data_IF_832299414036
#
_entry.id   IF_832299414036
#
_cell.length_a   1.000
_cell.length_b   1.000
_cell.length_c   1.000
_cell.angle_alpha   90.00
_cell.angle_beta   90.00
_cell.angle_gamma   90.00
#
_symmetry.space_group_name_H-M   'P 1'
#
loop_
_entity.id
_entity.type
_entity.pdbx_description
1 polymer ?
#
# COMPACT_ATOMS: atom_id res chain seq x y z
N UNK A 1 14.28 -15.89 4.21
CA UNK A 1 15.03 -14.16 4.80
C UNK A 1 14.10 -14.40 5.77
N UNK A 2 14.33 -13.81 6.83
CA UNK A 2 13.88 -13.15 8.05
C UNK A 2 14.02 -11.84 8.24
N UNK A 3 12.71 -11.68 7.74
CA UNK A 3 12.51 -9.72 7.73
C UNK A 3 11.99 -9.14 9.10
N UNK A 4 13.11 -8.33 9.21
CA UNK A 4 12.64 -7.26 10.17
C UNK A 4 13.37 -5.95 9.07
N UNK A 5 12.11 -4.75 9.31
CA UNK A 5 11.96 -3.15 8.55
C UNK A 5 12.34 -2.57 8.92
N UNK A 6 12.73 -1.28 8.23
CA UNK A 6 12.84 -1.12 7.04
C UNK A 6 13.61 -1.87 6.43
N UNK A 7 13.38 -2.51 5.13
CA UNK A 7 14.03 -3.02 4.32
C UNK A 7 14.87 -2.11 3.99
N UNK A 8 16.38 -2.52 4.20
CA UNK A 8 17.10 -1.50 3.78
C UNK A 8 17.58 -1.29 2.50
N UNK A 9 17.55 0.41 1.92
CA UNK A 9 17.62 0.59 0.72
C UNK A 9 18.23 -0.01 -0.28
N UNK A 10 19.30 -0.96 0.21
CA UNK A 10 20.45 -1.89 -0.25
C UNK A 10 19.58 -2.83 -1.19
N UNK A 11 18.75 -3.77 0.30
CA UNK A 11 17.88 -4.66 -0.10
C UNK A 11 16.74 -4.63 -1.53
N UNK A 12 16.61 -3.41 -1.39
CA UNK A 12 14.87 -3.11 -1.97
C UNK A 12 16.33 -3.13 -3.38
N UNK A 13 17.25 -2.67 -3.93
CA UNK A 13 17.98 -2.52 -4.91
C UNK A 13 18.62 -3.10 -5.55
N UNK A 14 18.69 -4.43 -4.42
CA UNK A 14 19.37 -5.95 -4.93
C UNK A 14 17.87 -6.65 -5.52
N UNK A 15 16.80 -6.22 -4.67
CA UNK A 15 15.50 -7.02 -5.02
C UNK A 15 14.90 -6.57 -6.46
N UNK A 16 15.48 -5.58 -6.74
CA UNK A 16 14.67 -4.56 -7.84
C UNK A 16 15.71 -5.02 -9.15
N UNK A 17 17.17 -5.09 -8.99
CA UNK A 17 17.64 -5.77 -9.98
C UNK A 17 17.42 -7.52 -10.82
N UNK A 18 17.36 -8.14 -9.57
CA UNK A 18 16.58 -9.21 -10.27
C UNK A 18 15.18 -9.24 -10.83
N UNK A 19 14.17 -8.28 -10.81
CA UNK A 19 12.80 -7.90 -11.59
C UNK A 19 13.51 -7.11 -12.70
N UNK A 20 14.57 -6.53 -12.42
CA UNK A 20 14.64 -5.43 -14.12
C UNK A 20 15.36 -6.40 -15.08
N UNK A 21 15.76 -7.68 -14.95
CA UNK A 21 15.91 -8.71 -15.88
C UNK A 21 14.52 -9.30 -16.66
N UNK A 22 13.58 -9.34 -15.78
CA UNK A 22 12.04 -9.63 -15.96
C UNK A 22 11.51 -8.50 -16.58
N UNK A 23 11.84 -7.33 -16.24
CA UNK A 23 10.89 -6.26 -16.99
C UNK A 23 11.67 -6.24 -18.41
N UNK A 24 12.95 -6.46 -18.48
CA UNK A 24 13.68 -6.42 -19.97
C UNK A 24 13.13 -7.62 -20.64
N UNK A 25 12.86 -9.05 -20.29
CA UNK A 25 12.47 -9.76 -20.99
C UNK A 25 10.72 -10.16 -21.40
N UNK A 26 10.00 -8.81 -20.37
CA UNK A 26 8.75 -8.65 -20.44
C UNK A 26 8.51 -7.37 -20.41
N UNK A 27 8.85 -6.34 -21.23
CA UNK A 27 8.21 -4.99 -21.23
C UNK A 27 7.19 -5.15 -20.96
N UNK A 28 6.65 -4.14 -20.29
CA UNK A 28 5.53 -3.09 -20.27
C UNK A 28 4.46 -3.06 -21.17
N UNK A 29 3.01 -3.49 -22.13
CA UNK A 29 2.85 -3.00 -23.20
C UNK A 29 2.65 -1.49 -23.22
N UNK A 30 2.44 -0.93 -24.13
CA UNK A 30 2.49 0.21 -24.01
C UNK A 30 0.86 1.09 -23.63
N UNK A 31 0.10 0.08 -24.68
CA UNK A 31 -1.47 0.49 -24.60
C UNK A 31 -1.63 0.51 -22.72
N UNK A 32 -1.37 -0.78 -21.77
CA UNK A 32 -1.34 -0.40 -20.26
C UNK A 32 -1.00 -0.03 -19.26
N UNK A 33 -0.03 0.77 -19.90
CA UNK A 33 0.79 2.49 -19.18
C UNK A 33 -0.29 3.34 -18.81
N UNK A 34 -0.30 3.70 -17.69
CA UNK A 34 -1.06 4.63 -17.15
C UNK A 34 -1.78 6.03 -17.66
N UNK A 35 -0.42 6.63 -18.66
CA UNK A 35 -0.52 7.74 -19.26
C UNK A 35 -1.68 7.56 -20.59
N UNK A 36 -2.38 6.31 -20.73
CA UNK A 36 -2.83 5.75 -21.54
C UNK A 36 -4.39 6.02 -21.59
N UNK A 37 -5.01 6.39 -19.98
CA UNK A 37 -6.10 6.43 -19.64
C UNK A 37 -7.19 7.08 -20.24
N UNK A 38 -7.17 7.67 -21.52
CA UNK A 38 -7.95 8.19 -22.70
C UNK A 38 -8.96 7.35 -23.35
N UNK A 39 -7.83 6.29 -23.24
CA UNK A 39 -7.85 5.11 -24.90
C UNK A 39 -8.45 3.57 -23.86
N UNK A 40 -9.04 2.95 -24.68
CA UNK A 40 -9.17 1.39 -24.45
C UNK A 40 -7.88 0.84 -24.61
N UNK A 41 -7.14 -0.15 -23.24
CA UNK A 41 -7.89 -0.91 -22.05
C UNK A 41 -8.62 -0.12 -21.03
N UNK A 42 -7.56 0.96 -20.56
CA UNK A 42 -7.74 2.03 -19.42
C UNK A 42 -8.98 2.74 -18.78
N UNK A 43 -9.05 3.15 -20.44
CA UNK A 43 -10.34 4.36 -20.50
C UNK A 43 -11.46 3.19 -19.70
N UNK A 44 -12.25 3.57 -18.15
CA UNK A 44 -13.34 2.55 -18.23
C UNK A 44 -14.50 3.13 -18.97
N UNK A 45 -15.51 1.74 -18.56
CA UNK A 45 -17.12 2.23 -19.57
C UNK A 45 -18.07 3.36 -18.80
N UNK A 46 -17.20 4.03 -17.37
CA UNK A 46 -18.34 4.85 -16.68
C UNK A 46 -17.13 4.74 -15.05
N UNK A 47 -17.51 6.25 -14.87
CA UNK A 47 -16.52 6.94 -13.87
C UNK A 47 -17.86 6.64 -12.31
N UNK A 48 -17.70 5.59 -11.95
CA UNK A 48 -17.92 5.26 -10.55
C UNK A 48 -17.46 5.73 -8.94
N UNK A 49 -16.01 6.08 -9.49
CA UNK A 49 -15.32 6.36 -8.47
C UNK A 49 -14.75 5.27 -7.38
N UNK A 50 -14.40 4.27 -8.02
CA UNK A 50 -14.18 3.31 -6.82
C UNK A 50 -12.87 3.42 -5.96
N UNK A 51 -13.09 2.65 -4.91
CA UNK A 51 -11.86 2.85 -3.92
C UNK A 51 -10.62 1.26 -4.67
N UNK A 52 -10.09 1.44 -3.88
CA UNK A 52 -8.48 0.55 -4.51
C UNK A 52 -9.16 -0.47 -3.82
N UNK A 53 -9.71 -0.80 -2.69
CA UNK A 53 -10.14 -1.82 -2.09
C UNK A 53 -11.44 -3.02 -2.65
N UNK A 54 -12.42 -1.35 -3.42
CA UNK A 54 -13.93 -2.17 -4.12
C UNK A 54 -13.40 -3.07 -5.25
N UNK A 55 -12.06 -2.57 -5.62
CA UNK A 55 -11.77 -3.42 -7.16
C UNK A 55 -11.03 -4.26 -6.56
N UNK A 56 -10.28 -4.51 -5.77
CA UNK A 56 -9.44 -5.40 -5.01
C UNK A 56 -9.50 -6.12 -3.70
N UNK A 57 -11.36 -6.57 -3.85
CA UNK A 57 -11.65 -6.84 -2.52
C UNK A 57 -11.14 -8.11 -2.26
N UNK A 58 -11.07 -8.30 -0.96
CA UNK A 58 -11.27 -9.89 -0.39
C UNK A 58 -12.17 -10.73 -0.11
N UNK A 59 -13.03 -10.02 -0.65
CA UNK A 59 -14.42 -11.23 -0.96
C UNK A 59 -14.14 -11.65 -2.29
N UNK A 60 -14.01 -13.05 -2.86
CA UNK A 60 -13.63 -13.57 -3.84
C UNK A 60 -14.93 -13.34 -4.51
N UNK A 61 -16.21 -12.88 -4.24
CA UNK A 61 -17.41 -12.75 -5.16
C UNK A 61 -17.85 -11.00 -4.81
N UNK A 62 -16.90 -10.47 -4.74
CA UNK A 62 -16.68 -9.02 -4.64
C UNK A 62 -18.32 -8.62 -4.07
N UNK A 63 -18.89 -9.50 -3.78
CA UNK A 63 -20.26 -9.08 -2.86
C UNK A 63 -20.38 -8.13 -1.49
N UNK A 64 -19.33 -7.97 -0.75
CA UNK A 64 -19.10 -6.69 0.27
C UNK A 64 -19.01 -5.49 -0.91
N UNK A 65 -18.02 -5.01 -1.91
CA UNK A 65 -18.55 -4.03 -2.56
C UNK A 65 -20.00 -4.02 -3.44
N UNK A 66 -20.63 -4.68 -3.41
CA UNK A 66 -22.64 -4.74 -3.80
C UNK A 66 -23.10 -4.30 -2.88
N UNK A 67 -22.63 -4.88 -1.79
CA UNK A 67 -23.44 -4.03 -0.42
C UNK A 67 -23.07 -3.04 0.16
N UNK A 68 -22.01 -2.54 -0.43
CA UNK A 68 -21.64 -1.23 -0.06
C UNK A 68 -22.12 -0.40 -0.70
N UNK A 69 -22.27 -0.53 -2.58
CA UNK A 69 -22.54 0.20 -3.45
C UNK A 69 -23.84 0.45 -3.62
N UNK A 70 -24.42 -0.96 -3.92
CA UNK A 70 -26.06 -1.14 -4.22
C UNK A 70 -26.77 -1.35 -2.73
N UNK A 71 -26.84 -2.37 -1.86
CA UNK A 71 -27.51 -2.53 -0.60
C UNK A 71 -27.59 -1.67 0.06
N UNK A 72 -26.50 -0.98 0.00
CA UNK A 72 -26.16 0.57 0.86
C UNK A 72 -26.09 0.22 2.41
N UNK A 73 -25.50 -1.00 2.87
CA UNK A 73 -25.80 -1.65 3.94
C UNK A 73 -24.70 -1.00 4.77
N UNK A 74 -24.59 -0.62 6.19
CA UNK A 74 -23.59 -0.07 6.58
C UNK A 74 -22.52 -1.00 6.90
N UNK A 75 -21.34 -0.80 7.48
CA UNK A 75 -20.25 -1.82 7.33
C UNK A 75 -20.21 -1.68 8.96
N UNK A 76 -19.97 -3.02 9.57
CA UNK A 76 -19.91 -2.80 11.14
C UNK A 76 -18.04 -2.44 11.60
N UNK A 77 -18.04 -2.00 12.57
CA UNK A 77 -16.81 -1.70 13.16
C UNK A 77 -15.82 -3.12 13.29
N UNK A 78 -14.72 -3.14 12.51
CA UNK A 78 -14.07 -4.42 13.52
C UNK A 78 -12.73 -3.79 13.80
N UNK A 79 -12.31 -4.02 14.90
CA UNK A 79 -11.13 -4.48 15.95
C UNK A 79 -9.64 -4.10 14.75
N UNK A 80 -10.12 -5.55 14.19
CA UNK A 80 -8.84 -5.11 13.02
C UNK A 80 -8.29 -4.13 12.00
N UNK A 81 -9.87 -3.87 11.85
CA UNK A 81 -9.49 -2.58 11.16
C UNK A 81 -9.27 -1.08 11.60
N UNK A 82 -9.54 -0.90 12.91
CA UNK A 82 -9.18 -0.33 13.68
C UNK A 82 -7.38 -0.42 14.10
N UNK A 83 -6.86 -0.85 13.95
CA UNK A 83 -5.49 -1.56 14.42
C UNK A 83 -4.83 -1.08 13.44
N UNK A 84 -5.31 -1.80 12.13
CA UNK A 84 -4.97 -1.18 11.17
C UNK A 84 -4.66 0.04 10.78
N UNK A 85 -5.36 1.21 10.85
CA UNK A 85 -5.67 2.98 10.59
C UNK A 85 -4.71 3.10 11.57
N UNK A 86 -4.50 2.46 12.96
CA UNK A 86 -3.42 2.80 13.64
C UNK A 86 -2.01 2.62 13.83
N UNK A 87 -1.44 1.53 13.13
CA UNK A 87 -0.68 1.12 12.50
C UNK A 87 -0.06 1.67 11.30
N UNK A 88 -0.39 2.09 10.17
CA UNK A 88 -0.83 3.02 9.27
C UNK A 88 -0.20 4.56 9.72
N UNK A 89 -0.95 5.07 10.47
CA UNK A 89 -1.20 6.61 10.93
C UNK A 89 0.54 6.14 11.59
N UNK A 90 1.40 5.70 12.67
CA UNK A 90 2.62 5.59 13.23
C UNK A 90 3.41 5.69 12.18
N UNK A 91 3.48 4.62 11.36
CA UNK A 91 4.25 4.54 10.18
C UNK A 91 4.62 6.09 9.12
N UNK A 92 3.25 6.48 8.87
CA UNK A 92 3.29 7.70 8.61
C UNK A 92 3.90 8.65 9.03
N UNK A 93 3.20 9.29 10.36
CA UNK A 93 4.02 10.20 11.16
C UNK A 93 5.51 10.05 11.57
N UNK A 94 6.37 8.98 11.38
CA UNK A 94 7.52 8.38 11.89
C UNK A 94 7.88 8.76 10.23
N UNK A 95 7.92 8.43 9.67
CA UNK A 95 8.16 8.31 8.20
C UNK A 95 8.58 10.51 7.65
N UNK A 96 7.07 11.25 8.53
CA UNK A 96 6.96 12.67 8.35
C UNK A 96 8.07 13.30 8.91
N UNK A 97 8.44 12.47 10.39
CA UNK A 97 8.82 13.44 11.29
C UNK A 97 10.48 13.40 10.88
N UNK A 98 10.77 12.42 10.47
CA UNK A 98 12.19 11.59 10.15
C UNK A 98 12.71 12.59 9.01
N UNK A 99 11.70 12.89 7.63
CA UNK A 99 12.33 13.79 6.76
C UNK A 99 11.97 14.93 7.27
N UNK A 100 11.41 15.52 8.55
CA UNK A 100 11.00 17.07 8.80
C UNK A 100 12.42 17.27 9.39
N UNK A 101 13.13 16.19 9.92
CA UNK A 101 14.19 16.86 10.99
C UNK A 101 15.40 16.26 9.61
N UNK A 102 15.65 15.56 8.48
CA UNK A 102 16.52 15.54 7.65
C UNK A 102 16.92 16.59 7.07
N UNK A 103 15.89 17.71 6.76
CA UNK A 103 15.66 18.94 6.28
C UNK A 103 17.20 19.87 7.17
N UNK A 104 17.33 19.92 8.50
CA UNK A 104 17.61 20.55 9.16
C UNK A 104 19.11 20.02 9.92
N UNK A 105 19.50 19.11 9.29
CA UNK A 105 21.03 18.95 9.91
C UNK A 105 21.19 18.48 11.15
N UNK A 106 20.40 17.59 11.94
CA UNK A 106 20.42 17.69 13.49
C UNK A 106 21.14 16.16 13.60
N UNK A 107 21.52 16.31 14.99
CA UNK A 107 22.43 15.28 15.38
C UNK A 107 21.29 13.55 14.88
N UNK A 108 21.60 12.67 14.33
CA UNK A 108 20.77 11.50 14.32
C UNK A 108 20.57 10.97 15.52
N UNK A 109 21.05 10.81 16.68
CA UNK A 109 20.42 10.43 17.90
C UNK A 109 19.42 11.33 18.79
N UNK A 110 19.61 12.99 18.52
CA UNK A 110 18.65 13.46 19.18
C UNK A 110 17.10 13.50 18.45
N UNK A 111 17.19 12.99 17.07
CA UNK A 111 16.30 12.97 16.01
C UNK A 111 15.43 11.62 16.18
N UNK A 112 16.61 11.02 16.24
CA UNK A 112 15.51 9.48 16.73
C UNK A 112 14.96 9.20 18.05
N UNK A 113 15.62 10.22 19.24
CA UNK A 113 14.70 10.30 20.87
C UNK A 113 13.32 10.63 20.57
N UNK A 114 13.63 12.24 20.08
CA UNK A 114 12.33 13.19 19.38
C UNK A 114 11.37 12.88 18.56
N UNK A 115 11.69 12.14 17.41
CA UNK A 115 10.66 11.23 16.71
C UNK A 115 10.19 10.16 17.47
N UNK A 116 10.42 9.25 18.30
CA UNK A 116 10.16 7.98 19.22
C UNK A 116 9.00 8.69 20.11
N UNK A 117 9.51 9.84 21.20
CA UNK A 117 8.98 10.46 21.99
C UNK A 117 7.48 11.38 21.90
N UNK A 118 8.03 11.83 20.38
CA UNK A 118 6.34 12.58 19.51
C UNK A 118 5.67 11.68 19.29
N UNK A 119 5.61 10.45 18.58
CA UNK A 119 5.17 9.76 17.68
C UNK A 119 4.66 8.85 18.67
N UNK A 120 5.00 8.46 19.80
CA UNK A 120 4.64 7.34 20.68
C UNK A 120 3.51 8.55 21.42
N UNK A 121 3.76 9.39 21.56
CA UNK A 121 2.88 10.48 22.95
C UNK A 121 2.22 11.46 22.53
N UNK A 122 2.04 11.45 21.37
CA UNK A 122 0.65 12.14 20.48
C UNK A 122 -0.22 10.99 19.82
N UNK A 123 -0.15 9.71 20.20
CA UNK A 123 -0.93 8.97 19.71
C UNK A 123 -1.53 7.50 20.64
N UNK A 124 -2.68 7.76 20.53
CA UNK A 124 -3.41 6.89 21.48
C UNK A 124 -3.48 5.47 21.01
N UNK A 125 -2.53 4.61 21.77
CA UNK A 125 -1.88 3.08 21.46
C UNK A 125 -2.72 2.33 22.54
N UNK A 126 -3.82 1.48 21.95
CA UNK A 126 -4.27 0.46 22.86
C UNK A 126 -2.73 -0.24 23.77
N UNK A 127 -2.98 -0.88 25.01
CA UNK A 127 -2.41 -0.94 26.07
C UNK A 127 -1.58 -2.47 25.66
N UNK A 128 -2.91 -3.24 24.57
CA UNK A 128 -2.50 -4.91 24.38
C UNK A 128 -1.20 -4.80 23.26
N UNK A 129 -1.05 -3.86 22.54
CA UNK A 129 -0.02 -3.45 21.43
C UNK A 129 0.90 -2.40 21.68
N UNK A 130 0.94 -1.83 22.73
CA UNK A 130 1.61 -0.48 23.20
C UNK A 130 3.37 -0.89 23.07
N UNK A 131 3.58 -2.01 23.64
CA UNK A 131 5.31 -2.38 23.54
C UNK A 131 5.13 -2.69 22.00
N UNK A 132 4.15 -3.65 21.11
CA UNK A 132 4.71 -4.05 19.63
C UNK A 132 5.06 -2.57 18.54
N UNK A 133 4.39 -1.85 19.29
CA UNK A 133 3.92 -0.29 18.19
C UNK A 133 4.99 0.67 18.88
N UNK A 134 5.74 0.67 20.03
CA UNK A 134 6.59 0.97 20.07
C UNK A 134 7.97 0.79 19.49
N UNK A 135 8.12 -0.83 19.53
CA UNK A 135 9.41 -0.96 18.97
C UNK A 135 9.09 -1.28 17.30
N UNK A 136 7.93 -1.04 16.56
CA UNK A 136 7.66 -0.69 14.98
C UNK A 136 8.27 0.35 14.50
N UNK A 137 8.08 1.60 15.91
CA UNK A 137 8.66 2.93 15.21
C UNK A 137 9.60 3.17 15.82
N UNK A 138 10.28 2.51 16.83
CA UNK A 138 11.93 2.45 16.92
C UNK A 138 12.09 2.00 16.26
N UNK A 139 12.04 0.65 15.35
CA UNK A 139 12.41 0.02 13.79
C UNK A 139 12.80 1.20 12.52
N UNK A 140 11.49 1.60 12.45
CA UNK A 140 11.15 2.49 11.23
C UNK A 140 12.34 3.60 11.37
N UNK A 141 12.50 4.23 13.08
CA UNK A 141 13.28 5.34 13.37
C UNK A 141 14.57 5.31 12.60
N UNK A 142 14.94 4.35 13.44
CA UNK A 142 16.50 3.73 13.06
C UNK A 142 16.66 3.72 11.87
N UNK A 143 16.35 2.72 11.36
CA UNK A 143 16.49 2.71 9.88
C UNK A 143 16.78 3.77 8.85
N UNK A 144 15.53 4.70 8.62
CA UNK A 144 15.56 5.99 8.11
C UNK A 144 16.43 6.90 8.75
N UNK A 145 16.60 7.26 9.80
CA UNK A 145 18.26 7.92 10.17
C UNK A 145 18.86 7.24 10.02
N UNK A 146 19.58 6.32 9.64
CA UNK A 146 20.51 5.83 9.89
C UNK A 146 21.06 5.61 7.85
N UNK A 147 20.28 5.29 7.13
CA UNK A 147 20.33 6.00 5.71
C UNK A 147 20.46 7.17 5.51
N UNK A 148 19.57 8.12 5.91
CA UNK A 148 19.76 9.55 5.64
C UNK A 148 20.98 9.74 5.92
N UNK A 149 21.47 9.63 7.22
CA UNK A 149 22.95 9.58 8.03
C UNK A 149 24.27 9.29 7.30
N UNK A 150 23.75 8.18 6.52
CA UNK A 150 24.72 7.46 5.45
C UNK A 150 24.94 8.58 3.98
N UNK A 151 23.97 8.66 3.86
CA UNK A 151 23.46 9.96 2.54
C UNK A 151 24.15 10.90 2.59
N UNK A 152 24.24 11.78 4.15
CA UNK A 152 25.16 12.76 4.75
C UNK A 152 26.57 13.05 5.12
N UNK A 153 26.83 12.10 5.17
CA UNK A 153 28.49 11.81 5.78
C UNK A 153 29.20 10.65 5.07
N UNK A 154 28.03 9.69 4.00
CA UNK A 154 29.68 8.54 4.12
C UNK A 154 29.53 8.68 2.34
N UNK A 155 29.75 10.30 1.75
CA UNK A 155 30.59 10.37 0.40
C UNK A 155 29.14 9.75 -0.49
N UNK A 156 27.88 9.20 0.11
CA UNK A 156 27.12 9.12 -0.88
C UNK A 156 27.31 8.27 -2.66
N UNK A 157 27.92 6.92 -2.06
CA UNK A 157 28.12 5.86 -2.91
C UNK A 157 26.65 5.16 -3.17
N UNK A 158 25.84 4.98 -2.16
CA UNK A 158 24.43 4.53 -1.93
C UNK A 158 23.04 5.19 -2.45
N UNK A 159 22.31 5.24 -3.69
CA UNK A 159 21.35 6.27 -3.29
C UNK A 159 20.55 5.95 -2.39
N UNK A 160 20.03 6.74 -1.68
CA UNK A 160 19.41 6.96 -0.48
C UNK A 160 17.68 7.23 -0.94
N UNK A 161 16.75 5.90 -1.09
CA UNK A 161 15.46 6.06 -1.23
C UNK A 161 14.66 6.42 -0.40
N UNK A 162 14.26 7.87 -0.68
CA UNK A 162 13.60 8.35 0.61
C UNK A 162 12.10 8.26 0.47
N UNK A 163 11.95 7.95 1.43
CA UNK A 163 10.04 7.26 1.38
C UNK A 163 9.17 8.70 1.80
N UNK A 164 8.01 8.98 0.93
CA UNK A 164 7.18 9.64 1.18
C UNK A 164 5.53 8.89 1.61
N UNK A 165 4.87 9.33 2.77
CA UNK A 165 4.27 8.55 3.20
C UNK A 165 2.46 8.90 3.12
N UNK A 166 1.40 8.55 2.83
CA UNK A 166 0.29 9.20 2.23
C UNK A 166 0.30 10.00 1.33
N UNK A 167 0.55 9.88 -0.02
CA UNK A 167 0.98 10.00 -1.08
C UNK A 167 -0.67 9.98 -1.59
N UNK A 168 -1.02 11.60 -2.10
CA UNK A 168 -2.38 12.07 -2.60
C UNK A 168 -2.27 11.41 -3.92
N UNK A 169 -2.94 10.62 -5.23
CA UNK A 169 -3.03 10.43 -5.97
C UNK A 169 -4.40 10.98 -6.62
N UNK A 170 -4.86 11.77 -7.74
CA UNK A 170 -6.05 11.49 -8.54
C UNK A 170 -6.92 10.54 -9.40
N UNK A 171 -7.02 9.33 -9.03
CA UNK A 171 -7.88 8.11 -9.56
C UNK A 171 -8.03 8.18 -10.95
N UNK A 172 -9.26 8.81 -10.99
CA UNK A 172 -10.49 9.68 -11.35
C UNK A 172 -10.25 8.87 -12.96
N UNK A 173 -9.38 9.33 -13.34
CA UNK A 173 -8.63 8.80 -14.94
C UNK A 173 -8.89 7.46 -15.59
N UNK A 174 -9.00 6.77 -13.98
CA UNK A 174 -8.72 4.89 -14.19
C UNK A 174 -10.13 4.73 -13.86
N UNK A 175 -11.53 5.64 -13.78
CA UNK A 175 -12.42 5.04 -12.96
C UNK A 175 -12.31 5.12 -11.47
N UNK A 176 -11.64 5.23 -10.78
CA UNK A 176 -11.18 5.47 -9.55
C UNK A 176 -11.39 6.42 -8.64
N UNK A 177 -11.47 6.29 -7.22
CA UNK A 177 -11.72 7.72 -6.49
C UNK A 177 -10.67 8.89 -6.91
N UNK A 178 -11.47 10.02 -6.80
CA UNK A 178 -10.30 11.22 -6.78
C UNK A 178 -8.99 11.31 -5.75
N UNK A 179 -9.35 10.76 -4.02
CA UNK A 179 -9.04 10.95 -3.17
C UNK A 179 -7.94 9.41 -2.68
N UNK A 180 -7.24 8.93 -3.70
CA UNK A 180 -6.66 7.82 -3.41
C UNK A 180 -5.36 8.03 -2.90
N UNK A 181 -4.92 7.43 -1.80
CA UNK A 181 -3.65 7.56 -0.86
C UNK A 181 -3.07 6.82 -1.14
N UNK A 182 -1.94 6.50 -1.52
CA UNK A 182 -0.79 5.20 -1.40
C UNK A 182 -0.18 5.14 -0.21
N UNK A 183 0.48 4.17 0.42
CA UNK A 183 0.80 4.61 1.74
C UNK A 183 2.31 5.00 2.00
N UNK A 184 2.98 4.01 0.51
CA UNK A 184 4.37 5.11 0.14
C UNK A 184 4.58 5.04 -0.90
N UNK A 185 5.92 6.04 -1.19
CA UNK A 185 6.97 6.12 -2.24
C UNK A 185 8.03 6.37 -1.98
N UNK A 186 8.46 5.56 -2.98
CA UNK A 186 10.27 6.21 -2.64
C UNK A 186 10.95 6.67 -3.96
N UNK A 187 11.75 7.31 -3.33
CA UNK A 187 12.40 8.09 -4.72
C UNK A 187 12.97 8.02 -6.00
N UNK A 188 12.41 6.41 -6.09
CA UNK A 188 12.93 5.93 -7.41
C UNK A 188 11.77 5.24 -7.91
N UNK A 189 10.31 5.72 -7.96
CA UNK A 189 8.99 5.71 -8.45
C UNK A 189 8.50 4.43 -7.91
N UNK A 190 9.04 3.43 -6.99
CA UNK A 190 8.44 2.02 -6.42
C UNK A 190 7.30 2.40 -5.49
N UNK A 191 6.24 1.94 -5.27
CA UNK A 191 5.09 2.30 -4.83
C UNK A 191 5.75 0.78 -3.62
N UNK A 192 4.81 1.41 -2.65
CA UNK A 192 5.07 0.68 -1.13
C UNK A 192 3.51 0.78 -0.51
N UNK A 193 2.82 -0.67 -0.09
CA UNK A 193 1.95 -0.98 0.29
C UNK A 193 1.89 -2.28 1.25
N UNK A 194 1.63 -1.56 2.76
CA UNK A 194 2.09 -2.08 4.26
C UNK A 194 0.46 -2.58 4.32
N UNK A 195 0.85 -4.18 4.95
CA UNK A 195 -0.15 -5.14 5.05
C UNK A 195 0.08 -5.68 6.76
N UNK A 196 -1.27 -5.81 7.50
CA UNK A 196 -1.03 -6.40 8.59
C UNK A 196 -1.49 -7.66 8.72
N UNK A 197 -1.59 -8.14 7.35
CA UNK A 197 -2.10 -9.11 7.13
C UNK A 197 -0.89 -10.33 6.83
N UNK A 198 -1.31 -11.65 6.52
CA UNK A 198 -0.84 -12.95 5.69
C UNK A 198 -0.74 -12.15 4.39
N UNK A 199 0.19 -12.64 3.64
CA UNK A 199 0.33 -12.39 2.11
C UNK A 199 -1.53 -13.21 1.47
N UNK A 200 -2.57 -12.01 0.69
CA UNK A 200 -2.98 -12.34 -0.10
C UNK A 200 -3.35 -11.88 -1.70
N UNK A 201 -3.30 -12.53 -2.61
CA UNK A 201 -3.48 -12.06 -4.48
C UNK A 201 -3.70 -10.93 -4.49
N UNK A 202 -5.01 -10.38 -3.80
CA UNK A 202 -5.67 -9.08 -4.19
C UNK A 202 -4.61 -7.97 -3.63
N UNK A 203 -3.61 -7.97 -2.89
CA UNK A 203 -2.96 -6.79 -2.57
C UNK A 203 -1.95 -6.83 -3.81
N UNK A 204 -1.45 -7.71 -5.22
CA UNK A 204 -0.89 -7.64 -5.51
C UNK A 204 -1.55 -6.27 -6.69
N UNK A 205 -3.11 -6.59 -7.00
CA UNK A 205 -3.88 -5.81 -7.56
C UNK A 205 -4.61 -3.96 -7.05
N UNK A 206 -4.15 -4.40 -5.61
CA UNK A 206 -4.07 -2.56 -4.75
C UNK A 206 -2.99 -2.24 -5.66
N UNK A 207 -1.84 -2.61 -5.33
CA UNK A 207 -0.31 -2.00 -5.73
C UNK A 207 -0.22 -1.36 -7.11
N UNK A 208 -0.92 -2.36 -8.17
CA UNK A 208 -1.06 -2.01 -9.11
C UNK A 208 -1.79 -0.85 -9.53
N UNK A 209 -2.78 -0.74 -8.82
CA UNK A 209 -4.29 0.25 -9.04
C UNK A 209 -3.37 1.47 -8.71
N UNK A 210 -2.89 1.58 -7.29
CA UNK A 210 -1.78 2.65 -7.26
C UNK A 210 -0.73 3.32 -8.41
N UNK A 211 -0.10 2.10 -8.43
CA UNK A 211 1.00 2.43 -9.88
C UNK A 211 0.13 2.98 -11.00
N UNK A 212 -0.66 2.47 -11.73
CA UNK A 212 -1.00 2.73 -12.49
C UNK A 212 -2.02 4.13 -12.28
N UNK A 213 -2.56 4.41 -11.21
CA UNK A 213 -2.85 5.87 -10.84
C UNK A 213 -1.83 7.14 -10.75
N UNK A 214 -1.05 6.69 -10.23
CA UNK A 214 0.11 7.67 -10.48
C UNK A 214 1.27 7.93 -11.71
N UNK A 215 0.89 6.90 -13.06
CA UNK A 215 1.32 6.80 -14.18
C UNK A 215 0.42 7.87 -14.64
N UNK A 216 -0.72 7.40 -14.71
CA UNK A 216 -1.80 8.59 -15.04
C UNK A 216 -1.64 10.00 -15.11
N UNK A 217 -1.07 10.13 -13.52
CA UNK A 217 -0.80 11.36 -13.19
C UNK A 217 0.23 12.02 -13.38
N UNK A 218 1.26 11.25 -13.64
CA UNK A 218 2.72 11.80 -13.81
C UNK A 218 3.05 11.76 -14.83
N UNK A 219 2.70 10.61 -15.54
CA UNK A 219 3.35 10.52 -17.07
C UNK A 219 4.79 9.96 -17.23
N UNK A 220 4.99 9.34 -15.71
CA UNK A 220 6.66 8.59 -15.56
C UNK A 220 6.15 7.14 -15.32
N UNK A 221 6.91 6.38 -15.50
CA UNK A 221 6.92 4.78 -15.72
C UNK A 221 6.86 4.07 -14.16
N UNK A 222 5.79 3.55 -13.77
CA UNK A 222 5.95 3.32 -12.40
C UNK A 222 5.75 1.37 -12.30
N UNK A 223 6.96 1.00 -12.66
CA UNK A 223 7.19 -0.53 -13.04
C UNK A 223 7.38 -1.48 -11.70
N UNK A 224 7.67 -1.00 -10.21
CA UNK A 224 7.92 -1.77 -9.70
C UNK A 224 7.15 -1.55 -7.94
N UNK A 225 6.19 -1.83 -7.49
CA UNK A 225 6.21 -2.25 -6.27
C UNK A 225 6.31 -2.98 -5.25
N UNK A 226 6.09 -2.79 -3.92
CA UNK A 226 6.85 -3.37 -2.49
C UNK A 226 5.70 -3.12 -1.65
N UNK A 227 5.41 -4.34 -1.66
CA UNK A 227 4.20 -5.06 -0.64
C UNK A 227 5.05 -5.62 0.74
N UNK A 228 4.77 -4.62 1.98
CA UNK A 228 5.63 -4.55 3.30
C UNK A 228 4.23 -5.55 4.30
N UNK A 229 4.25 -6.68 4.66
CA UNK A 229 3.55 -7.03 5.51
C UNK A 229 4.40 -7.23 6.82
N UNK A 230 3.82 -6.40 7.61
CA UNK A 230 4.07 -6.08 9.39
C UNK A 230 3.40 -6.58 9.69
N UNK A 231 4.13 -7.98 10.82
CA UNK A 231 3.03 -9.16 10.97
C UNK A 231 3.17 -9.21 12.79
N UNK A 232 3.05 -10.12 13.83
CA UNK A 232 3.01 -10.19 14.66
C UNK A 232 2.30 -9.40 15.46
N UNK A 233 1.37 -8.38 15.41
CA UNK A 233 0.85 -7.47 16.02
C UNK A 233 0.67 -7.46 18.04
N UNK A 234 0.94 -7.02 18.39
CA UNK A 234 1.07 -6.85 19.93
C UNK A 234 1.89 -8.30 20.66
N UNK A 235 2.72 -9.17 19.80
CA UNK A 235 3.43 -9.97 20.37
C UNK A 235 4.94 -10.12 19.38
N UNK A 236 5.39 -10.68 18.85
CA UNK A 236 6.68 -10.30 18.06
C UNK A 236 6.36 -9.51 16.87
N UNK A 237 7.52 -8.55 16.46
CA UNK A 237 7.60 -7.72 15.14
C UNK A 237 8.08 -8.54 14.36
N UNK A 238 7.33 -8.87 12.95
CA UNK A 238 7.84 -9.91 11.88
C UNK A 238 7.31 -8.92 10.98
N UNK A 239 8.86 -8.88 10.06
CA UNK A 239 8.51 -7.58 8.57
C UNK A 239 9.02 -8.00 7.47
N UNK A 240 8.20 -8.46 6.65
CA UNK A 240 8.47 -9.40 5.37
C UNK A 240 8.61 -8.30 4.65
N UNK A 241 9.74 -8.50 3.34
CA UNK A 241 9.17 -7.70 2.29
C UNK A 241 9.02 -9.01 0.96
N UNK A 242 7.84 -8.18 0.02
CA UNK A 242 7.58 -8.75 -1.42
C UNK A 242 8.01 -7.40 -2.48
N UNK A 243 9.25 -7.99 -3.30
CA UNK A 243 9.23 -7.07 -4.39
C UNK A 243 8.46 -7.36 -5.52
N UNK A 244 7.99 -6.65 -6.15
CA UNK A 244 6.91 -6.94 -7.28
C UNK A 244 7.01 -5.88 -8.88
N UNK A 245 7.66 -6.83 -9.48
CA UNK A 245 7.25 -6.18 -10.97
C UNK A 245 5.92 -6.25 -11.50
N UNK A 246 5.20 -4.94 -11.53
CA UNK A 246 4.01 -4.44 -12.46
C UNK A 246 3.97 -4.98 -13.45
N UNK A 247 3.86 -5.75 -14.39
CA UNK A 247 4.05 -6.21 -15.62
C UNK A 247 2.53 -6.00 -16.37
N UNK A 248 2.23 -6.50 -17.05
CA UNK A 248 1.53 -6.59 -18.18
C UNK A 248 0.14 -7.41 -17.66
N UNK A 249 0.53 -8.40 -17.25
CA UNK A 249 -0.13 -9.11 -16.72
C UNK A 249 -1.01 -8.44 -15.85
N UNK A 250 -0.01 -7.92 -14.39
CA UNK A 250 -1.42 -7.20 -13.19
C UNK A 250 -2.22 -6.22 -13.59
N UNK A 251 -1.87 -5.39 -14.77
CA UNK A 251 -2.20 -4.44 -15.42
C UNK A 251 -3.52 -5.18 -15.66
N UNK A 252 -3.55 -5.63 -16.75
CA UNK A 252 -4.89 -6.28 -17.22
C UNK A 252 -5.44 -6.76 -16.30
N UNK A 253 -4.72 -7.67 -15.28
CA UNK A 253 -5.92 -8.29 -13.96
C UNK A 253 -6.91 -7.14 -13.65
N UNK A 254 -6.09 -5.91 -13.24
CA UNK A 254 -6.37 -4.65 -12.32
C UNK A 254 -7.49 -4.27 -13.49
N UNK A 255 -7.71 -4.30 -14.47
CA UNK A 255 -8.51 -3.63 -15.19
C UNK A 255 -9.62 -4.44 -15.37
N UNK A 256 -9.68 -5.68 -15.76
CA UNK A 256 -10.53 -6.56 -15.76
C UNK A 256 -11.48 -6.31 -14.73
N UNK A 257 -10.77 -6.51 -12.97
CA UNK A 257 -11.16 -6.49 -12.03
C UNK A 257 -12.03 -5.60 -11.95
N UNK A 258 -11.68 -4.13 -11.76
CA UNK A 258 -12.78 -3.05 -11.77
C UNK A 258 -13.74 -2.93 -13.37
N UNK A 259 -13.50 -3.68 -14.17
CA UNK A 259 -14.39 -3.47 -15.29
C UNK A 259 -15.87 -4.97 -14.68
N UNK A 260 -15.44 -5.94 -14.32
CA UNK A 260 -16.23 -6.56 -13.57
C UNK A 260 -16.84 -5.65 -12.18
N UNK A 261 -16.01 -5.35 -11.66
CA UNK A 261 -16.87 -4.14 -10.55
C UNK A 261 -17.89 -3.32 -10.69
N UNK A 262 -17.50 -2.53 -11.85
CA UNK A 262 -18.41 -1.65 -12.65
C UNK A 262 -19.60 -2.27 -13.12
N UNK A 263 -19.76 -3.64 -14.11
CA UNK A 263 -20.66 -4.52 -14.24
C UNK A 263 -21.48 -4.69 -13.49
N UNK A 264 -20.87 -5.34 -12.68
CA UNK A 264 -21.83 -5.98 -11.05
C UNK A 264 -22.42 -4.77 -10.22
N UNK A 265 -22.05 -3.57 -10.20
CA UNK A 265 -22.52 -2.47 -9.72
C UNK A 265 -23.39 -2.00 -10.81
N UNK A 266 -23.59 -2.05 -12.21
CA UNK A 266 -24.44 -1.76 -12.95
C UNK A 266 -25.64 -1.93 -13.79
N UNK A 267 -25.60 -3.66 -13.08
CA UNK A 267 -26.19 -4.42 -13.34
C UNK A 267 -27.16 -4.35 -12.25
N UNK A 268 -26.56 -4.08 -11.11
CA UNK A 268 -27.31 -4.39 -9.21
C UNK A 268 -27.26 -5.88 -9.22
N UNK A 269 -27.20 -6.68 -9.96
CA UNK A 269 -27.28 -8.38 -9.71
C UNK A 269 -26.47 -8.36 -8.41
N UNK A 270 -26.79 -9.23 -7.86
CA UNK A 270 -26.54 -9.38 -6.44
C UNK A 270 -25.38 -10.96 -6.80
N UNK A 271 -24.16 -10.61 -6.28
CA UNK A 271 -22.94 -11.68 -6.01
C UNK A 271 -23.01 -13.00 -5.38
N UNK A 272 -23.24 -13.69 -5.87
CA UNK A 272 -23.25 -14.81 -5.00
C UNK A 272 -22.67 -15.16 -3.22
N UNK A 273 -22.89 -15.83 -2.09
CA UNK A 273 -21.76 -15.91 -1.04
C UNK A 273 -20.68 -16.44 -1.20
N UNK A 274 -19.44 -15.73 -0.84
CA UNK A 274 -18.24 -16.29 -1.05
C UNK A 274 -18.37 -17.31 -0.04
N UNK A 275 -17.99 -18.71 -0.47
CA UNK A 275 -17.51 -20.14 0.07
C UNK A 275 -16.68 -19.65 0.89
N UNK A 276 -15.42 -18.43 1.11
CA UNK A 276 -14.42 -18.56 1.88
C UNK A 276 -14.31 -16.81 2.25
N UNK A 277 -14.74 -16.85 3.82
CA UNK A 277 -15.12 -14.99 3.94
C UNK A 277 -13.70 -14.72 4.45
N UNK A 278 -12.95 -13.23 4.09
CA UNK A 278 -12.19 -13.41 4.87
C UNK A 278 -12.55 -12.31 6.64
N UNK A 279 -12.12 -13.31 7.94
CA UNK A 279 -12.40 -13.14 9.46
C UNK A 279 -12.50 -11.87 9.72
N UNK A 280 -11.89 -10.28 9.08
CA UNK A 280 -12.46 -9.22 9.24
C UNK A 280 -13.04 -8.75 8.07
N UNK A 281 -13.98 -9.28 7.50
CA UNK A 281 -15.05 -8.96 6.61
C UNK A 281 -15.66 -7.96 7.32
N UNK A 282 -16.35 -6.57 6.70
CA UNK A 282 -16.96 -6.26 7.74
C UNK A 282 -18.67 -6.29 7.79
N UNK A 283 -18.78 -6.92 6.48
CA UNK A 283 -20.11 -7.23 6.09
C UNK A 283 -20.54 -9.17 6.55
N UNK A 284 -19.76 -9.45 7.52
CA UNK A 284 -19.79 -10.74 7.59
C UNK A 284 -21.24 -11.42 8.32
N UNK A 285 -21.73 -10.87 9.21
CA UNK A 285 -23.07 -10.76 9.89
C UNK A 285 -23.95 -11.14 8.70
N UNK A 286 -23.83 -10.14 7.25
CA UNK A 286 -24.66 -10.47 6.34
C UNK A 286 -25.22 -11.01 5.42
N UNK A 287 -23.74 -11.81 5.48
CA UNK A 287 -23.47 -12.99 4.41
C UNK A 287 -24.12 -14.37 5.35
N UNK A 288 -23.84 -14.35 6.72
CA UNK A 288 -24.59 -15.68 7.59
C UNK A 288 -23.21 -16.93 7.48
N UNK A 289 -21.91 -16.09 7.33
CA UNK A 289 -20.89 -17.06 6.71
C UNK A 289 -19.96 -17.15 8.18
N UNK A 290 -20.08 -18.53 8.54
CA UNK A 290 -19.52 -18.57 10.17
C UNK A 290 -17.35 -18.34 10.19
#
# INVERSE_FOLDING_TARGET
>A
MVGKMPIPSYVVLRELRKLHLRRFQEPIDEELRGWNWDRPPLRPRTYLGLSVSEVASYCPTKRDTWLRRVAKVPSEGNETLKIGLLVHELIHETIKRVRKYLAVNENPLDVYRDVVEEVVGATEIPECIKDWAIRLVKHIAIQLIAEASWSSVGDGVNPWLSWISEVRVDGSLLGLSKNLRVDALTGSNIVVDFKLSKPYENHKLMITAYAMALEANLEVPVDYGLIIYINGVGNSLNIKAEPLYISSYLRKDFIDARDEVIDMILSEREPPKATSCNPACPFKSYCGVA
#
